data_IF_527758725759
#
_entry.id   IF_527758725759
#
_cell.length_a   1.000
_cell.length_b   1.000
_cell.length_c   1.000
_cell.angle_alpha   90.00
_cell.angle_beta   90.00
_cell.angle_gamma   90.00
#
_symmetry.space_group_name_H-M   'P 1'
#
loop_
_entity.id
_entity.type
_entity.pdbx_description
1 polymer ?
#
# COMPACT_ATOMS: atom_id res chain seq x y z
N UNK A 1 59.36 -48.70 -26.56
CA UNK A 1 59.98 -47.76 -25.20
C UNK A 1 58.68 -47.46 -24.38
N UNK A 2 58.57 -48.07 -23.30
CA UNK A 2 57.47 -47.34 -22.14
C UNK A 2 56.89 -46.04 -22.25
N UNK A 3 55.23 -45.39 -22.30
CA UNK A 3 55.43 -44.16 -21.86
C UNK A 3 54.85 -44.36 -20.65
N UNK A 4 55.14 -43.93 -19.70
CA UNK A 4 54.63 -43.61 -17.85
C UNK A 4 53.56 -43.20 -17.88
N UNK A 5 52.61 -43.78 -16.81
CA UNK A 5 51.32 -42.86 -16.96
C UNK A 5 51.18 -42.08 -15.97
N UNK A 6 50.65 -40.83 -16.13
CA UNK A 6 50.99 -39.96 -14.74
C UNK A 6 49.66 -39.74 -14.04
N UNK A 7 49.14 -40.46 -13.28
CA UNK A 7 48.22 -40.32 -12.56
C UNK A 7 47.38 -38.80 -12.42
N UNK A 8 46.09 -39.03 -12.42
CA UNK A 8 45.29 -37.96 -12.48
C UNK A 8 45.70 -37.73 -10.74
N UNK A 9 45.63 -36.49 -10.19
CA UNK A 9 45.77 -36.20 -8.85
C UNK A 9 44.46 -35.26 -8.71
N UNK A 10 43.34 -35.86 -7.76
CA UNK A 10 42.41 -34.86 -7.41
C UNK A 10 42.78 -33.96 -6.64
N UNK A 11 43.13 -32.53 -7.13
CA UNK A 11 43.08 -31.56 -6.65
C UNK A 11 42.34 -31.42 -5.35
N UNK A 12 42.55 -30.92 -4.09
CA UNK A 12 41.88 -30.99 -3.02
C UNK A 12 40.84 -29.92 -2.93
N UNK A 13 39.43 -30.45 -2.27
CA UNK A 13 38.58 -29.56 -1.67
C UNK A 13 39.00 -28.45 -1.49
N UNK A 14 38.71 -27.04 -2.05
CA UNK A 14 39.01 -25.47 -1.63
C UNK A 14 37.68 -25.34 -1.09
N UNK A 15 37.62 -24.97 0.32
CA UNK A 15 36.67 -24.19 1.02
C UNK A 15 36.50 -23.11 0.16
N UNK A 16 35.00 -22.35 -0.10
CA UNK A 16 34.87 -21.71 -0.18
C UNK A 16 35.27 -20.49 -0.32
N UNK A 17 36.10 -19.75 -0.85
CA UNK A 17 37.37 -18.55 0.17
C UNK A 17 36.13 -17.66 -0.91
N UNK A 18 35.06 -16.80 -0.06
CA UNK A 18 34.48 -15.90 -0.44
C UNK A 18 35.60 -14.61 -1.10
N UNK A 19 35.20 -13.97 -2.31
CA UNK A 19 35.71 -13.59 -2.71
C UNK A 19 35.75 -11.93 -1.88
N UNK A 20 37.61 -11.46 -2.07
CA UNK A 20 37.73 -10.72 -0.87
C UNK A 20 37.58 -9.34 -0.92
N UNK A 21 36.40 -8.85 -1.49
CA UNK A 21 35.34 -7.99 -1.84
C UNK A 21 34.03 -7.91 -1.02
N UNK A 22 34.30 -9.16 -0.26
CA UNK A 22 32.69 -9.19 0.84
C UNK A 22 32.63 -8.30 1.20
N UNK A 23 31.92 -6.82 0.87
CA UNK A 23 31.02 -5.73 2.04
C UNK A 23 30.39 -6.28 2.42
N UNK A 24 30.69 -5.70 4.13
CA UNK A 24 29.85 -6.14 5.06
C UNK A 24 28.37 -5.94 5.04
N UNK A 25 27.65 -7.29 5.49
CA UNK A 25 25.98 -7.38 4.65
C UNK A 25 25.75 -5.42 5.53
N UNK A 26 26.28 -5.13 6.09
CA UNK A 26 26.02 -3.83 7.17
C UNK A 26 25.87 -2.33 6.01
N UNK A 27 27.04 -2.99 4.81
CA UNK A 27 26.87 -1.86 3.77
C UNK A 27 25.78 -1.86 3.17
N UNK A 28 24.95 -2.83 2.79
CA UNK A 28 24.07 -2.87 2.19
C UNK A 28 22.72 -2.00 2.60
N UNK A 29 22.01 -1.46 4.25
CA UNK A 29 21.54 -0.87 4.60
C UNK A 29 21.64 0.58 4.01
N UNK A 30 23.66 0.98 4.64
CA UNK A 30 23.97 2.13 4.23
C UNK A 30 23.83 2.82 3.04
N UNK A 31 24.06 1.53 1.66
CA UNK A 31 23.63 2.10 0.47
C UNK A 31 22.01 2.07 -0.16
N UNK A 32 21.19 1.47 0.24
CA UNK A 32 20.17 1.33 0.37
C UNK A 32 19.35 2.63 0.70
N UNK A 33 20.17 3.56 1.91
CA UNK A 33 20.09 4.68 2.86
C UNK A 33 20.14 5.68 1.26
N UNK A 34 20.88 5.57 0.44
CA UNK A 34 21.38 6.79 -0.51
C UNK A 34 20.43 6.06 -1.86
N UNK A 35 20.04 5.04 -1.97
CA UNK A 35 19.15 4.76 -3.28
C UNK A 35 17.90 5.14 -3.20
N UNK A 36 17.63 4.66 -1.92
CA UNK A 36 15.60 5.26 -1.51
C UNK A 36 15.38 6.65 -1.60
N UNK A 37 14.69 7.42 -2.66
CA UNK A 37 14.26 8.18 -3.13
C UNK A 37 12.85 8.81 -3.07
N UNK A 38 12.03 9.61 -2.36
CA UNK A 38 11.40 9.97 -2.70
C UNK A 38 10.87 11.55 -2.95
N UNK A 39 9.56 11.27 -4.27
CA UNK A 39 9.60 12.76 -5.16
C UNK A 39 7.87 13.26 -5.16
N UNK A 40 7.41 13.88 -4.62
CA UNK A 40 6.19 14.16 -4.47
C UNK A 40 6.26 14.93 -5.46
N UNK A 41 4.92 14.81 -6.55
CA UNK A 41 4.94 15.06 -7.57
C UNK A 41 3.53 16.50 -7.45
N UNK A 42 2.51 15.53 -7.06
CA UNK A 42 1.20 16.92 -6.69
C UNK A 42 0.60 15.99 -5.35
N UNK A 43 0.20 17.36 -4.88
CA UNK A 43 -0.34 16.75 -3.11
C UNK A 43 -1.67 18.11 -3.20
N UNK A 44 -2.98 17.37 -3.40
CA UNK A 44 -4.41 17.82 -2.71
C UNK A 44 -4.97 17.09 -1.52
N UNK A 45 -5.99 17.68 -1.37
CA UNK A 45 -6.55 17.44 -0.43
C UNK A 45 -7.10 16.18 -0.14
N UNK A 46 -7.84 15.21 -1.49
CA UNK A 46 -7.79 14.27 -1.67
C UNK A 46 -7.02 13.28 -2.02
N UNK A 47 -5.72 13.68 -2.66
CA UNK A 47 -5.23 12.82 -3.66
C UNK A 47 -3.40 13.16 -3.54
N UNK A 48 -2.53 12.13 -3.06
CA UNK A 48 -1.05 12.11 -2.95
C UNK A 48 -0.69 11.79 -4.16
N UNK A 49 0.36 11.70 -5.27
CA UNK A 49 1.04 11.29 -5.65
C UNK A 49 2.47 11.89 -6.05
N UNK A 50 3.19 10.49 -5.88
CA UNK A 50 4.70 10.55 -5.69
C UNK A 50 5.43 9.64 -6.15
N UNK A 51 6.22 9.59 -6.42
CA UNK A 51 7.74 8.51 -6.87
C UNK A 51 8.29 7.88 -5.76
N UNK A 52 8.58 6.52 -5.59
CA UNK A 52 9.53 5.50 -5.05
C UNK A 52 10.30 4.99 -5.66
N UNK A 53 11.31 5.69 -5.71
CA UNK A 53 12.54 5.68 -6.14
C UNK A 53 13.87 4.80 -5.30
N UNK A 54 14.11 3.39 -5.76
CA UNK A 54 15.33 2.81 -5.30
C UNK A 54 14.75 1.83 -4.58
N UNK A 55 13.76 0.95 -4.47
CA UNK A 55 12.87 0.36 -3.50
C UNK A 55 12.54 -0.84 -4.03
N UNK A 56 12.41 -2.07 -3.90
CA UNK A 56 11.80 -3.32 -4.68
C UNK A 56 10.41 -3.61 -4.61
N UNK A 57 9.86 -4.10 -5.87
CA UNK A 57 8.61 -4.39 -5.82
C UNK A 57 7.85 -4.94 -4.46
N UNK A 58 8.77 -5.63 -3.58
CA UNK A 58 8.30 -6.56 -2.51
C UNK A 58 7.61 -5.47 -1.06
N UNK A 59 8.44 -4.36 -1.05
CA UNK A 59 7.96 -3.03 0.21
C UNK A 59 7.01 -2.58 -0.81
N UNK A 60 7.35 -2.12 -2.12
CA UNK A 60 5.82 -1.02 -2.66
C UNK A 60 4.70 -1.90 -2.61
N UNK A 61 5.30 -3.26 -2.93
CA UNK A 61 3.23 -3.82 -2.45
C UNK A 61 2.98 -4.26 -1.22
N UNK A 62 4.33 -4.17 -0.54
CA UNK A 62 3.79 -4.05 1.15
C UNK A 62 2.61 -3.07 1.31
N UNK A 63 3.51 -1.96 1.12
CA UNK A 63 3.22 -0.67 1.53
C UNK A 63 1.66 -0.57 0.99
N UNK A 64 1.39 -0.42 -0.36
CA UNK A 64 0.30 -0.86 -1.32
C UNK A 64 -0.81 -1.26 -0.33
N UNK A 65 -0.25 -2.83 0.27
CA UNK A 65 -1.38 -3.44 0.60
C UNK A 65 -2.00 -2.73 2.06
N UNK A 66 -1.24 -2.16 3.04
CA UNK A 66 -0.84 -1.71 4.18
C UNK A 66 -2.15 -0.62 3.92
N UNK A 67 -1.93 0.43 3.03
CA UNK A 67 -2.73 1.42 2.53
C UNK A 67 -4.27 1.08 2.79
N UNK A 68 -3.88 -0.04 1.92
CA UNK A 68 -5.89 -0.68 1.12
C UNK A 68 -6.37 -1.44 2.70
N UNK A 69 -5.63 -1.65 3.76
CA UNK A 69 -6.08 -3.08 4.24
C UNK A 69 -6.05 -2.78 6.04
N UNK A 70 -4.87 -2.22 6.28
CA UNK A 70 -4.34 -2.12 7.34
C UNK A 70 -4.51 -0.69 8.08
N UNK A 71 -4.40 0.48 7.31
CA UNK A 71 -4.86 1.56 8.41
C UNK A 71 -6.24 1.32 8.95
N UNK A 72 -6.31 1.67 10.27
CA UNK A 72 -7.15 2.04 11.09
C UNK A 72 -8.20 2.95 10.51
N UNK A 73 -9.97 2.72 10.35
CA UNK A 73 -10.45 3.46 10.03
C UNK A 73 -12.29 3.78 10.76
N UNK A 74 -12.80 4.68 10.88
CA UNK A 74 -14.13 4.95 11.37
C UNK A 74 -15.17 4.51 10.45
N UNK A 75 -15.99 3.33 10.66
CA UNK A 75 -17.10 2.98 10.01
C UNK A 75 -18.34 2.68 10.94
N UNK A 76 -19.48 3.10 10.20
CA UNK A 76 -20.65 2.57 11.01
C UNK A 76 -21.03 0.70 10.88
N UNK A 77 -20.89 0.52 12.25
CA UNK A 77 -21.07 -1.00 12.65
C UNK A 77 -22.69 -1.43 12.92
N UNK A 78 -22.78 -0.94 13.78
CA UNK A 78 -24.19 -1.12 14.61
C UNK A 78 -25.34 -0.67 13.84
N UNK A 79 -26.33 -0.39 13.30
CA UNK A 79 -27.49 0.54 12.93
C UNK A 79 -28.48 0.09 14.25
N UNK A 80 -29.18 0.76 14.69
CA UNK A 80 -30.63 0.39 15.85
C UNK A 80 -31.94 1.14 14.88
N UNK A 81 -32.38 0.32 14.27
CA UNK A 81 -33.77 0.67 13.28
C UNK A 81 -34.89 0.71 14.48
N UNK A 82 -35.49 1.76 15.14
CA UNK A 82 -36.73 2.08 15.53
C UNK A 82 -37.89 1.79 14.60
N UNK A 83 -38.08 2.22 13.46
CA UNK A 83 -39.49 2.51 12.93
C UNK A 83 -38.92 2.70 11.28
N UNK A 84 -38.51 1.99 10.20
CA UNK A 84 -38.42 1.99 9.62
C UNK A 84 -39.78 1.89 8.14
N UNK A 85 -40.08 2.88 7.70
CA UNK A 85 -41.37 2.84 7.11
C UNK A 85 -41.29 2.67 5.09
N UNK A 86 -39.83 2.87 5.01
CA UNK A 86 -39.45 3.31 3.62
C UNK A 86 -39.33 1.97 2.84
N UNK A 87 -39.42 1.81 1.55
CA UNK A 87 -39.40 0.98 0.26
C UNK A 87 -38.00 0.20 0.59
N UNK A 88 -36.77 0.94 1.01
CA UNK A 88 -35.84 0.17 1.51
C UNK A 88 -35.78 -0.48 2.38
N UNK A 89 -35.22 -2.13 2.27
CA UNK A 89 -35.39 -2.74 3.52
C UNK A 89 -34.24 -2.44 4.40
N UNK A 90 -34.41 -3.18 5.71
CA UNK A 90 -33.49 -2.54 6.90
C UNK A 90 -31.99 -2.74 6.38
N UNK A 91 -31.99 -4.15 6.16
CA UNK A 91 -30.16 -4.77 5.67
C UNK A 91 -29.79 -3.91 4.63
N UNK A 92 -30.88 -3.53 4.02
CA UNK A 92 -29.72 -2.70 2.88
C UNK A 92 -29.75 -1.57 3.35
N UNK A 93 -30.50 -0.91 3.73
CA UNK A 93 -30.12 0.57 4.67
C UNK A 93 -29.40 0.85 5.29
N UNK A 94 -29.21 -0.38 6.49
CA UNK A 94 -28.03 -0.41 7.19
C UNK A 94 -26.66 -0.61 6.47
N UNK A 95 -26.77 -1.58 5.64
CA UNK A 95 -25.53 -1.88 4.54
C UNK A 95 -25.10 -0.60 4.12
N UNK A 96 -26.00 0.14 3.38
CA UNK A 96 -25.74 1.68 2.61
C UNK A 96 -25.01 2.78 3.56
N UNK A 97 -25.61 2.50 5.06
CA UNK A 97 -24.98 3.50 5.87
C UNK A 97 -23.63 2.83 6.65
N UNK A 98 -23.08 1.90 6.18
CA UNK A 98 -21.92 1.37 6.94
C UNK A 98 -21.11 1.83 5.66
N UNK A 99 -21.44 1.93 4.75
CA UNK A 99 -20.10 2.51 3.47
C UNK A 99 -20.39 3.74 3.59
N UNK A 100 -20.51 4.75 4.20
CA UNK A 100 -20.88 6.22 4.31
C UNK A 100 -19.33 6.72 4.76
N UNK A 101 -18.60 7.12 4.20
CA UNK A 101 -17.29 7.66 4.79
C UNK A 101 -17.46 8.73 6.15
N UNK A 102 -17.04 8.00 7.07
CA UNK A 102 -17.17 9.12 7.90
C UNK A 102 -16.02 10.21 8.89
N UNK A 103 -16.24 11.50 8.58
CA UNK A 103 -14.77 12.40 8.67
C UNK A 103 -14.62 12.82 10.85
N UNK A 104 -13.86 11.58 10.62
CA UNK A 104 -13.79 11.31 12.38
C UNK A 104 -12.17 10.76 12.10
N UNK A 105 -11.39 11.67 12.84
CA UNK A 105 -9.45 10.59 13.27
C UNK A 105 -9.47 9.75 13.64
N UNK A 106 -9.56 8.34 13.59
CA UNK A 106 -9.74 7.32 14.28
C UNK A 106 -8.47 6.96 15.28
N UNK A 107 -7.37 7.92 15.23
CA UNK A 107 -6.34 7.83 16.43
C UNK A 107 -7.24 8.55 17.72
N UNK A 108 -8.43 9.14 18.08
CA UNK A 108 -8.84 10.07 18.89
C UNK A 108 -9.68 8.38 19.71
N UNK A 109 -9.51 7.37 19.30
CA UNK A 109 -10.48 6.28 19.68
C UNK A 109 -9.66 5.34 20.27
N UNK A 110 -10.10 4.40 21.34
CA UNK A 110 -9.26 3.12 21.50
C UNK A 110 -10.16 1.79 20.28
N UNK A 111 -9.67 1.02 20.25
CA UNK A 111 -10.20 -0.04 19.63
C UNK A 111 -11.32 -0.57 20.20
N UNK A 112 -12.37 -1.69 20.12
CA UNK A 112 -13.54 -1.59 20.72
C UNK A 112 -13.03 -3.14 21.30
N UNK A 113 -13.26 -3.58 22.07
CA UNK A 113 -12.72 -4.93 22.99
C UNK A 113 -13.40 -5.90 22.61
N UNK A 114 -12.61 -7.41 22.21
CA UNK A 114 -13.77 -8.46 21.45
C UNK A 114 -14.47 -9.41 22.34
N UNK A 115 -14.43 -8.47 23.55
CA UNK A 115 -15.24 -9.37 24.93
C UNK A 115 -17.19 -9.26 24.32
N UNK A 116 -17.60 -10.36 24.96
CA UNK A 116 -18.76 -9.98 24.96
C UNK A 116 -19.87 -9.21 25.78
N UNK A 117 -18.61 -8.70 26.71
CA UNK A 117 -19.32 -7.66 27.74
C UNK A 117 -19.02 -6.53 27.21
N UNK A 118 -18.53 -6.22 26.23
CA UNK A 118 -17.60 -4.93 25.84
C UNK A 118 -19.23 -3.46 25.58
N UNK A 119 -18.91 -2.32 26.74
CA UNK A 119 -20.00 -1.47 26.95
C UNK A 119 -19.16 -0.81 25.75
N UNK A 120 -20.10 0.35 25.25
CA UNK A 120 -20.32 0.93 24.26
C UNK A 120 -19.38 2.35 25.30
N UNK A 121 -18.21 2.80 25.28
CA UNK A 121 -17.90 3.87 25.82
C UNK A 121 -17.59 5.53 25.24
N UNK A 122 -17.56 6.22 25.55
CA UNK A 122 -17.42 7.79 25.14
C UNK A 122 -16.02 7.79 24.42
N UNK A 123 -15.42 6.77 24.58
CA UNK A 123 -13.37 6.90 24.59
C UNK A 123 -13.77 5.42 22.74
N UNK A 124 -14.29 5.29 23.00
CA UNK A 124 -14.49 3.60 22.05
C UNK A 124 -15.68 3.76 20.50
N UNK A 125 -16.56 4.79 20.91
CA UNK A 125 -17.95 4.65 20.06
C UNK A 125 -18.15 6.07 19.64
N UNK A 126 -19.00 6.68 18.61
CA UNK A 126 -19.73 7.47 17.92
C UNK A 126 -21.25 7.23 17.96
N UNK A 127 -22.55 7.79 18.43
CA UNK A 127 -23.48 7.20 18.41
C UNK A 127 -24.13 8.33 17.75
N UNK A 128 -24.37 8.01 15.86
CA UNK A 128 -25.46 9.08 15.38
C UNK A 128 -27.18 8.66 15.64
N UNK A 129 -27.84 9.72 15.31
CA UNK A 129 -29.06 9.82 15.17
C UNK A 129 -29.54 10.44 13.71
N UNK A 130 -30.55 9.36 12.85
CA UNK A 130 -31.12 9.81 11.77
C UNK A 130 -32.87 9.42 11.92
N UNK A 131 -33.19 10.71 11.78
CA UNK A 131 -34.41 10.60 11.84
C UNK A 131 -35.04 11.83 10.81
N UNK A 132 -36.06 11.23 9.85
CA UNK A 132 -36.29 11.95 8.28
C UNK A 132 -37.73 11.38 7.98
N UNK A 133 -38.75 12.67 8.24
CA UNK A 133 -39.78 12.46 8.14
C UNK A 133 -40.29 12.98 6.63
N UNK A 134 -40.81 12.20 5.55
CA UNK A 134 -41.11 12.90 4.39
C UNK A 134 -42.65 13.77 4.64
N UNK A 135 -42.27 14.51 3.82
CA UNK A 135 -43.55 15.56 4.66
C UNK A 135 -44.10 16.10 2.76
N UNK A 136 -45.38 15.82 2.42
CA UNK A 136 -45.65 16.56 0.90
C UNK A 136 -45.53 18.21 0.87
N UNK A 137 -44.92 18.86 0.17
CA UNK A 137 -44.44 20.21 -0.24
C UNK A 137 -45.55 20.64 -1.27
N UNK A 138 -46.89 21.40 -0.49
CA UNK A 138 -47.49 22.07 -1.63
C UNK A 138 -47.25 23.30 -2.53
N UNK A 139 -46.18 23.83 -2.22
CA UNK A 139 -45.32 24.67 -3.40
C UNK A 139 -44.36 24.25 -4.54
N UNK A 140 -44.32 23.07 -4.21
CA UNK A 140 -43.20 22.26 -5.53
C UNK A 140 -43.56 20.51 -5.97
N UNK A 141 -44.93 20.85 -6.73
CA UNK A 141 -45.19 19.78 -6.55
C UNK A 141 -44.64 18.75 -7.79
N UNK A 142 -43.44 18.95 -8.17
CA UNK A 142 -43.46 18.20 -9.45
C UNK A 142 -41.62 18.50 -10.08
N UNK A 143 -40.86 18.64 -8.79
CA UNK A 143 -39.39 19.18 -9.51
C UNK A 143 -38.24 18.09 -8.92
N UNK A 144 -38.07 16.89 -9.54
CA UNK A 144 -37.69 15.43 -9.18
C UNK A 144 -35.92 15.90 -9.58
N UNK A 145 -35.69 16.71 -10.18
CA UNK A 145 -34.53 17.50 -10.86
C UNK A 145 -33.06 18.05 -10.09
N UNK A 146 -33.90 18.05 -9.29
CA UNK A 146 -32.84 18.69 -7.89
C UNK A 146 -31.31 18.12 -7.43
N UNK A 147 -31.67 16.66 -7.84
CA UNK A 147 -31.43 15.56 -7.49
C UNK A 147 -29.26 14.72 -8.47
N UNK A 148 -29.68 14.98 -8.98
CA UNK A 148 -28.36 14.63 -10.12
C UNK A 148 -28.03 15.54 -11.31
N UNK A 149 -26.46 16.32 -10.98
CA UNK A 149 -25.70 16.46 -11.90
C UNK A 149 -24.22 15.81 -11.36
N UNK A 150 -23.97 15.57 -12.16
CA UNK A 150 -22.58 14.70 -12.35
C UNK A 150 -22.08 14.94 -14.02
N UNK A 151 -20.92 15.58 -14.41
CA UNK A 151 -21.09 15.81 -15.90
C UNK A 151 -19.42 15.13 -15.83
N UNK A 152 -18.88 14.42 -16.73
CA UNK A 152 -17.53 13.83 -16.87
C UNK A 152 -17.43 14.14 -18.23
N UNK A 153 -15.75 14.99 -17.77
CA UNK A 153 -15.01 15.35 -19.17
C UNK A 153 -14.27 14.37 -19.39
N UNK A 154 -13.85 14.12 -20.73
CA UNK A 154 -13.28 12.98 -21.07
C UNK A 154 -11.19 13.87 -21.43
N UNK A 155 -10.38 12.97 -20.87
CA UNK A 155 -8.83 13.41 -20.83
C UNK A 155 -8.47 12.81 -22.53
N UNK A 156 -7.70 13.87 -23.01
CA UNK A 156 -6.68 13.58 -24.26
C UNK A 156 -5.39 13.42 -23.63
N UNK A 157 -5.16 12.55 -23.96
CA UNK A 157 -3.24 12.14 -23.54
C UNK A 157 -2.47 12.53 -24.63
N UNK A 158 -1.45 13.18 -23.84
CA UNK A 158 -0.96 13.82 -24.84
C UNK A 158 0.71 12.95 -24.86
N UNK A 159 0.86 12.59 -25.06
CA UNK A 159 2.04 11.22 -24.62
C UNK A 159 3.01 11.38 -26.00
N UNK A 160 3.08 12.12 -27.19
CA UNK A 160 4.40 11.87 -28.47
C UNK A 160 4.00 13.53 -28.67
N UNK A 161 4.92 14.41 -28.98
CA UNK A 161 5.06 15.68 -29.38
C UNK A 161 5.54 15.44 -30.62
N UNK A 162 5.18 16.37 -31.94
CA UNK A 162 6.26 16.41 -32.83
C UNK A 162 7.19 17.50 -33.34
N UNK A 163 8.31 17.46 -33.37
CA UNK A 163 9.32 18.26 -33.20
C UNK A 163 10.14 18.28 -34.50
N UNK A 164 10.42 19.39 -35.27
CA UNK A 164 11.00 19.82 -36.35
C UNK A 164 12.50 19.72 -36.23
N UNK A 165 13.12 18.32 -36.41
CA UNK A 165 14.72 18.47 -36.25
C UNK A 165 15.32 18.96 -37.52
N UNK A 166 15.66 19.90 -37.76
CA UNK A 166 16.17 20.08 -39.52
C UNK A 166 15.43 19.95 -40.42
N UNK A 167 14.31 20.64 -40.28
CA UNK A 167 13.12 19.90 -41.66
C UNK A 167 12.34 19.11 -41.77
N UNK A 168 12.52 18.21 -40.70
CA UNK A 168 11.99 16.89 -40.76
C UNK A 168 11.74 16.47 -39.54
N UNK A 169 9.66 16.03 -39.72
CA UNK A 169 9.16 16.06 -38.30
C UNK A 169 9.51 14.99 -37.55
N UNK A 170 9.78 14.87 -36.10
CA UNK A 170 10.34 13.91 -35.75
C UNK A 170 9.72 13.88 -34.27
N UNK A 171 9.22 12.62 -33.99
CA UNK A 171 8.26 12.28 -33.09
C UNK A 171 9.10 12.16 -31.86
N UNK A 172 9.27 12.87 -30.72
CA UNK A 172 9.46 12.59 -29.55
C UNK A 172 8.50 12.11 -28.24
N UNK A 173 9.32 11.65 -27.25
CA UNK A 173 8.33 10.95 -26.41
C UNK A 173 8.62 12.86 -25.38
N UNK A 174 7.32 13.02 -25.28
CA UNK A 174 6.88 14.44 -24.95
C UNK A 174 6.79 14.09 -22.53
N UNK A 175 5.96 13.07 -22.81
CA UNK A 175 6.16 12.47 -20.99
C UNK A 175 5.63 10.77 -21.02
N UNK A 176 6.63 10.41 -20.60
CA UNK A 176 6.73 8.80 -20.49
C UNK A 176 5.74 8.57 -19.37
N UNK A 177 5.22 9.32 -18.54
CA UNK A 177 4.31 8.58 -17.73
C UNK A 177 2.82 8.71 -18.07
N UNK A 178 2.29 9.63 -19.24
CA UNK A 178 1.13 9.47 -19.70
C UNK A 178 1.09 8.18 -20.25
N UNK A 179 2.01 7.35 -20.78
CA UNK A 179 1.92 6.43 -20.81
C UNK A 179 1.41 5.55 -20.13
N UNK A 180 -0.11 4.72 -20.76
CA UNK A 180 -1.03 3.76 -20.43
C UNK A 180 -0.88 2.72 -20.53
N UNK A 181 0.54 2.40 -21.31
CA UNK A 181 0.89 1.25 -21.86
C UNK A 181 -0.21 0.59 -22.31
N UNK A 182 -0.68 0.90 -23.56
CA UNK A 182 -1.78 0.35 -24.49
C UNK A 182 -1.29 -0.16 -25.39
N UNK A 183 0.07 -0.32 -25.94
CA UNK A 183 0.72 -0.69 -26.81
C UNK A 183 0.24 -0.68 -28.73
N UNK A 184 -0.28 0.22 -28.32
CA UNK A 184 -0.80 0.23 -30.29
C UNK A 184 -0.01 1.08 -30.72
N UNK A 185 1.16 1.64 -30.19
CA UNK A 185 2.50 2.05 -30.87
C UNK A 185 3.45 1.18 -31.44
N UNK A 186 3.14 -0.33 -31.28
CA UNK A 186 4.05 -1.26 -31.71
C UNK A 186 3.08 -2.19 -32.54
N UNK A 187 1.75 -1.81 -32.70
CA UNK A 187 0.78 -3.12 -33.54
C UNK A 187 1.44 -2.71 -34.66
N UNK A 188 1.51 -1.61 -35.27
CA UNK A 188 2.09 -1.71 -36.82
C UNK A 188 3.08 -2.47 -36.90
N UNK A 189 3.65 -3.11 -37.77
CA UNK A 189 4.97 -4.46 -38.09
C UNK A 189 6.31 -3.12 -38.38
N UNK A 190 6.12 -1.92 -39.00
CA UNK A 190 7.00 -1.07 -39.39
C UNK A 190 7.47 0.08 -38.23
N UNK A 191 6.63 0.14 -36.71
CA UNK A 191 7.10 0.57 -35.58
C UNK A 191 7.43 -0.36 -35.00
N UNK A 192 7.29 -1.86 -34.85
CA UNK A 192 8.10 -2.45 -33.54
C UNK A 192 9.57 -2.40 -33.56
N UNK A 193 10.05 -2.47 -34.82
CA UNK A 193 11.82 -2.19 -35.00
C UNK A 193 12.48 -1.08 -33.93
N UNK A 194 11.23 0.07 -34.47
CA UNK A 194 11.84 1.42 -33.91
C UNK A 194 11.45 1.82 -32.34
N UNK A 195 10.50 1.12 -32.10
CA UNK A 195 10.20 1.39 -30.89
C UNK A 195 10.09 0.05 -29.36
N UNK A 196 11.02 0.59 -28.36
CA UNK A 196 11.51 -0.01 -27.84
C UNK A 196 10.11 -0.13 -26.38
N UNK A 197 9.29 -0.41 -25.64
CA UNK A 197 8.67 -0.57 -24.47
C UNK A 197 8.90 -1.35 -23.17
N UNK A 198 9.28 -0.45 -22.07
CA UNK A 198 10.17 -1.16 -20.96
C UNK A 198 9.51 -0.15 -19.81
N UNK A 199 9.80 -0.86 -18.77
CA UNK A 199 9.33 -0.10 -17.25
C UNK A 199 10.74 -0.28 -16.33
N UNK A 200 10.75 0.79 -16.17
CA UNK A 200 12.07 1.03 -14.63
C UNK A 200 11.40 0.04 -13.51
N UNK A 201 12.08 -1.01 -13.10
CA UNK A 201 11.88 -1.91 -12.15
C UNK A 201 11.76 -1.44 -10.42
N UNK A 202 12.43 -0.22 -10.59
CA UNK A 202 13.31 0.21 -9.29
C UNK A 202 12.42 1.72 -8.82
N UNK A 203 11.44 1.84 -10.27
CA UNK A 203 10.76 3.41 -10.11
C UNK A 203 9.15 3.11 -9.87
N UNK A 204 8.56 3.43 -8.61
CA UNK A 204 7.02 3.07 -8.91
C UNK A 204 6.59 4.36 -8.69
N UNK A 205 5.30 4.96 -9.14
CA UNK A 205 4.88 5.97 -9.56
C UNK A 205 3.44 5.29 -8.32
N UNK A 206 2.90 5.93 -7.11
CA UNK A 206 1.79 5.99 -5.98
C UNK A 206 0.85 7.16 -6.63
N UNK A 207 -0.28 6.98 -6.93
CA UNK A 207 -1.49 7.82 -6.46
C UNK A 207 -1.96 6.82 -4.99
N UNK A 208 -2.52 7.50 -4.37
CA UNK A 208 -3.06 7.91 -3.09
C UNK A 208 -4.59 8.37 -3.04
N UNK A 209 -5.40 8.15 -3.34
CA UNK A 209 -6.88 8.83 -3.36
C UNK A 209 -7.77 8.55 -1.85
N UNK A 210 -7.33 9.38 -1.08
CA UNK A 210 -8.07 9.45 0.33
C UNK A 210 -9.74 9.71 0.18
N UNK A 211 -10.65 8.97 1.02
CA UNK A 211 -11.82 9.25 0.71
C UNK A 211 -12.11 10.88 2.12
N UNK A 212 -11.99 11.00 2.36
CA UNK A 212 -11.72 12.47 3.49
C UNK A 212 -11.61 12.12 4.63
N UNK A 213 -11.63 11.14 5.54
CA UNK A 213 -11.49 10.71 7.12
C UNK A 213 -9.83 11.23 7.31
N UNK A 214 -8.75 11.00 6.31
CA UNK A 214 -7.59 11.23 6.97
C UNK A 214 -6.57 11.98 5.65
N UNK A 215 -6.37 13.21 5.86
CA UNK A 215 -5.16 13.66 4.82
C UNK A 215 -4.81 12.35 4.16
N UNK A 216 -4.21 12.69 2.92
CA UNK A 216 -3.23 11.56 1.80
C UNK A 216 -2.14 11.46 2.75
N UNK A 217 -1.35 12.56 2.17
CA UNK A 217 -0.17 13.07 3.67
C UNK A 217 0.18 12.21 4.81
N UNK A 218 -1.05 12.55 5.69
CA UNK A 218 -0.63 11.29 6.82
C UNK A 218 -1.28 9.86 6.83
N UNK A 219 -1.93 9.92 6.28
CA UNK A 219 -1.95 8.18 5.80
C UNK A 219 -1.34 7.40 5.27
N UNK A 220 -0.80 7.64 4.52
CA UNK A 220 0.96 7.66 4.00
C UNK A 220 2.37 7.06 5.04
N UNK A 221 2.60 8.27 5.91
CA UNK A 221 2.73 8.26 7.22
C UNK A 221 2.43 6.96 8.36
N UNK A 222 0.87 6.87 8.31
CA UNK A 222 0.46 5.85 9.32
C UNK A 222 0.61 4.52 8.49
N UNK A 223 0.83 4.50 7.53
CA UNK A 223 0.91 2.96 6.48
C UNK A 223 2.72 2.89 6.49
N UNK A 224 3.36 3.61 6.93
CA UNK A 224 5.07 3.57 6.91
C UNK A 224 5.02 3.07 8.78
N UNK A 225 3.94 3.42 9.33
CA UNK A 225 4.64 3.12 10.71
C UNK A 225 3.80 2.03 11.18
N UNK A 226 2.60 1.31 10.59
CA UNK A 226 2.15 -0.25 10.72
C UNK A 226 3.09 -0.86 10.19
N UNK A 227 3.83 -0.61 9.31
CA UNK A 227 4.77 -2.11 8.61
C UNK A 227 6.12 -1.35 9.58
N UNK A 228 6.91 -0.37 10.54
CA UNK A 228 8.06 -0.64 10.94
C UNK A 228 7.17 -1.42 12.68
N UNK A 229 6.54 -1.00 12.93
CA UNK A 229 5.66 -1.36 13.95
C UNK A 229 5.63 -3.15 13.87
N UNK A 230 4.91 -3.58 12.53
CA UNK A 230 4.83 -5.36 12.46
C UNK A 230 6.43 -5.49 12.56
N UNK A 231 7.41 -5.01 12.25
CA UNK A 231 8.59 -5.26 11.90
C UNK A 231 9.38 -5.59 13.71
N UNK A 232 9.07 -4.76 14.64
CA UNK A 232 9.46 -4.27 15.68
C UNK A 232 8.46 -5.34 16.42
N UNK A 233 7.31 -5.85 16.25
CA UNK A 233 6.63 -6.88 16.92
C UNK A 233 7.36 -8.21 16.89
N UNK A 234 7.93 -8.57 15.56
CA UNK A 234 8.37 -9.81 15.30
C UNK A 234 9.94 -10.07 15.49
N UNK A 235 10.58 -8.65 15.58
CA UNK A 235 11.66 -8.70 16.11
C UNK A 235 11.79 -8.83 17.92
N UNK A 236 10.65 -8.24 18.32
CA UNK A 236 10.55 -8.83 19.69
C UNK A 236 10.17 -9.94 20.32
N UNK A 237 9.21 -10.64 19.25
CA UNK A 237 8.56 -11.93 19.39
C UNK A 237 10.19 -13.24 19.10
N UNK A 238 11.12 -12.64 18.83
CA UNK A 238 12.29 -13.38 18.75
C UNK A 238 13.35 -13.19 19.54
N UNK A 239 13.54 -12.44 20.24
CA UNK A 239 14.43 -11.63 21.59
C UNK A 239 13.82 -12.39 22.73
N UNK A 240 12.44 -12.84 23.07
CA UNK A 240 12.00 -13.57 23.96
C UNK A 240 12.32 -14.96 24.15
N UNK A 241 12.32 -15.59 22.91
CA UNK A 241 12.59 -17.36 22.61
C UNK A 241 14.29 -17.24 23.35
N UNK A 242 15.16 -16.09 23.52
CA UNK A 242 16.23 -16.71 23.81
C UNK A 242 16.53 -16.64 25.15
N UNK A 243 15.29 -15.68 26.30
CA UNK A 243 14.72 -15.66 27.50
C UNK A 243 14.65 -16.93 27.93
N UNK A 244 13.31 -17.50 27.72
CA UNK A 244 13.26 -18.74 27.82
C UNK A 244 13.83 -20.33 27.43
N UNK A 245 14.73 -19.62 26.42
CA UNK A 245 15.97 -20.99 26.40
C UNK A 245 16.82 -21.00 28.02
N UNK A 246 17.11 -20.12 27.97
CA UNK A 246 18.13 -20.19 28.88
C UNK A 246 17.99 -20.16 30.65
N UNK A 247 16.52 -20.00 30.59
CA UNK A 247 16.01 -20.35 32.47
C UNK A 247 15.34 -22.20 31.80
N UNK A 248 15.53 -22.80 30.65
CA UNK A 248 15.19 -23.94 30.59
C UNK A 248 16.73 -24.94 30.73
N UNK A 249 17.37 -24.44 30.75
CA UNK A 249 19.46 -24.45 30.92
C UNK A 249 19.76 -24.84 32.15
N UNK A 250 19.08 -23.86 32.84
CA UNK A 250 19.19 -23.14 34.78
C UNK A 250 18.31 -24.57 35.14
N UNK A 251 17.31 -25.17 35.39
CA UNK A 251 16.77 -25.83 35.35
C UNK A 251 16.87 -27.29 35.60
N UNK A 252 17.37 -27.96 34.17
CA UNK A 252 18.08 -29.18 34.25
C UNK A 252 19.46 -29.00 34.78
N UNK A 253 20.84 -27.78 34.90
CA UNK A 253 21.38 -27.71 35.90
C UNK A 253 21.20 -27.99 37.52
N UNK A 254 19.95 -27.82 37.48
CA UNK A 254 19.82 -27.77 39.42
C UNK A 254 19.35 -29.40 39.61
N UNK A 255 18.80 -29.73 38.32
CA UNK A 255 18.21 -31.73 38.70
C UNK A 255 19.47 -32.34 38.54
N UNK A 256 20.27 -31.44 37.97
CA UNK A 256 21.15 -32.59 37.86
C UNK A 256 22.33 -32.55 39.20
N UNK A 257 22.64 -31.83 39.55
CA UNK A 257 22.71 -31.58 41.28
C UNK A 257 22.30 -32.32 42.14
N UNK A 258 20.99 -32.74 42.20
CA UNK A 258 20.60 -33.15 43.27
C UNK A 258 20.09 -34.89 43.13
N UNK A 259 20.76 -35.58 42.39
CA UNK A 259 21.42 -37.22 42.11
C UNK A 259 22.57 -37.39 42.33
#
# INVERSE_FOLDING_TARGET
MAKSSKVIRVGQDAPHQPDVESESSYSFVEQSKRQVKVKIQSLTDDEIVFDLIGVDAAIANALRRILLAEVPTMAIEHVYIWNNSSIIQDEVLAHRLGLVPLNVDPREFQAFPDNEEAEATDENTIVFKLDVTCKFDPEHPKDPTKAIHSSVEECQIGLFDIEDIGGVPTAVVKDQRACTMCRNCIREPSWNEKIRLGRQSDHFIFSVESVGMIKPEELLLEALNVLAEKCNIALESFTQVDEDEEMGDEEEEEEDQEE
#
